data_IF_321153313587
#
_entry.id   IF_321153313587
#
_cell.length_a   1.000
_cell.length_b   1.000
_cell.length_c   1.000
_cell.angle_alpha   90.00
_cell.angle_beta   90.00
_cell.angle_gamma   90.00
#
_symmetry.space_group_name_H-M   'P 1'
#
loop_
_entity.id
_entity.type
_entity.pdbx_description
1 polymer ?
#
# COMPACT_ATOMS: atom_id res chain seq x y z
N UNK A 1 -10.37 19.73 7.22
CA UNK A 1 -9.51 19.39 6.26
C UNK A 1 -8.72 17.86 6.63
N UNK A 2 -9.01 16.49 6.08
CA UNK A 2 -8.65 15.28 6.45
C UNK A 2 -6.93 16.02 6.45
N UNK A 3 -5.99 15.06 7.05
CA UNK A 3 -5.20 14.75 7.91
C UNK A 3 -4.48 13.76 7.10
N UNK A 4 -2.83 13.81 6.01
CA UNK A 4 -2.41 12.66 5.07
C UNK A 4 -2.31 11.68 5.85
N UNK A 5 -2.34 11.19 6.92
CA UNK A 5 -2.69 10.05 8.29
C UNK A 5 -3.75 9.46 7.75
N UNK A 6 -5.13 10.33 8.42
CA UNK A 6 -6.44 10.06 8.21
C UNK A 6 -6.68 9.36 6.65
N UNK A 7 -6.41 10.15 5.67
CA UNK A 7 -6.22 9.68 4.24
C UNK A 7 -5.99 7.94 3.79
N UNK A 8 -4.80 8.02 4.83
CA UNK A 8 -3.58 6.78 4.72
C UNK A 8 -4.71 5.29 5.35
N UNK A 9 -5.41 5.58 6.54
CA UNK A 9 -6.12 4.81 8.05
C UNK A 9 -7.29 4.08 6.95
N UNK A 10 -7.79 6.02 6.39
CA UNK A 10 -9.19 5.46 5.54
C UNK A 10 -8.73 4.01 4.78
N UNK A 11 -7.70 4.61 3.38
CA UNK A 11 -7.48 3.16 2.25
C UNK A 11 -7.18 1.83 3.34
N UNK A 12 -6.33 1.73 4.22
CA UNK A 12 -6.10 0.70 4.84
C UNK A 12 -7.52 -0.39 5.26
N UNK A 13 -8.45 0.73 5.82
CA UNK A 13 -9.98 -0.03 6.19
C UNK A 13 -10.30 -0.32 5.02
N UNK A 14 -10.61 0.39 3.79
CA UNK A 14 -11.13 0.03 2.57
C UNK A 14 -10.97 -1.25 2.23
N UNK A 15 -9.08 -1.39 2.38
CA UNK A 15 -8.30 -2.27 1.84
C UNK A 15 -9.06 -3.61 2.38
N UNK A 16 -8.62 -3.74 3.60
CA UNK A 16 -8.99 -4.51 4.84
C UNK A 16 -10.18 -4.88 4.23
N UNK A 17 -11.62 -4.15 4.57
CA UNK A 17 -13.01 -4.56 3.96
C UNK A 17 -13.10 -5.25 2.55
N UNK A 18 -12.39 -4.67 1.44
CA UNK A 18 -12.35 -5.08 0.39
C UNK A 18 -11.76 -7.04 0.34
N UNK A 19 -10.68 -6.83 1.18
CA UNK A 19 -10.19 -8.81 0.89
C UNK A 19 -10.88 -9.43 1.94
N UNK A 20 -12.16 -8.85 2.50
CA UNK A 20 -12.75 -9.86 3.59
C UNK A 20 -11.64 -10.09 4.85
N UNK A 21 -10.84 -9.31 4.92
CA UNK A 21 -10.19 -9.85 6.27
C UNK A 21 -10.63 -8.85 7.50
N UNK A 22 -10.50 -9.82 8.22
CA UNK A 22 -10.42 -9.19 9.67
C UNK A 22 -9.53 -8.61 10.61
N UNK A 23 -9.34 -7.63 11.04
CA UNK A 23 -8.18 -7.04 11.87
C UNK A 23 -7.52 -8.04 12.65
N UNK A 24 -8.05 -9.01 13.27
CA UNK A 24 -7.29 -10.25 13.47
C UNK A 24 -6.29 -10.89 12.23
N UNK A 25 -7.00 -11.33 11.19
CA UNK A 25 -6.13 -11.80 9.94
C UNK A 25 -5.48 -11.35 9.70
N UNK A 26 -5.28 -9.67 9.44
CA UNK A 26 -4.15 -8.99 8.89
C UNK A 26 -3.61 -8.60 10.20
N UNK A 27 -2.86 -8.78 11.18
CA UNK A 27 -2.39 -9.20 12.64
C UNK A 27 -1.72 -10.52 12.48
N UNK A 28 -2.24 -11.33 12.09
CA UNK A 28 -1.70 -12.73 11.31
C UNK A 28 -0.51 -12.69 10.36
N UNK A 29 -0.66 -11.91 9.36
CA UNK A 29 0.09 -11.71 8.09
C UNK A 29 0.99 -11.13 8.54
N UNK A 30 0.43 -9.68 9.40
CA UNK A 30 1.55 -9.11 9.41
C UNK A 30 2.68 -9.53 11.03
N UNK A 31 2.55 -10.69 11.32
CA UNK A 31 3.30 -11.45 12.29
C UNK A 31 3.96 -11.99 11.05
N UNK A 32 3.72 -13.11 10.48
CA UNK A 32 4.48 -13.66 9.57
C UNK A 32 5.24 -12.64 9.01
N UNK A 33 5.16 -11.76 8.15
CA UNK A 33 5.85 -10.87 7.51
C UNK A 33 6.78 -10.39 8.31
N UNK A 34 6.63 -10.05 9.50
CA UNK A 34 7.75 -9.54 10.52
C UNK A 34 8.55 -10.77 10.86
N UNK A 35 8.17 -11.29 11.44
CA UNK A 35 9.01 -12.47 12.31
C UNK A 35 9.22 -13.84 11.28
N UNK A 36 8.37 -14.02 10.40
CA UNK A 36 8.62 -15.79 9.45
C UNK A 36 10.28 -15.18 8.38
N UNK A 37 10.22 -13.87 8.20
CA UNK A 37 11.48 -13.65 7.16
C UNK A 37 12.93 -14.01 7.59
N UNK A 38 13.21 -13.50 8.88
CA UNK A 38 14.28 -13.18 9.32
C UNK A 38 14.91 -13.84 10.64
N UNK A 39 14.03 -15.08 11.48
CA UNK A 39 13.85 -16.04 12.43
C UNK A 39 13.84 -17.13 12.41
N UNK A 40 15.02 -18.12 11.61
CA UNK A 40 14.76 -19.23 12.13
C UNK A 40 14.30 -19.93 13.42
N UNK A 41 13.98 -20.07 14.55
CA UNK A 41 13.70 -19.77 15.92
C UNK A 41 12.15 -19.29 16.03
N UNK A 42 11.19 -20.04 15.70
CA UNK A 42 10.22 -20.02 15.78
C UNK A 42 9.60 -20.84 16.58
N UNK A 43 9.55 -21.05 17.76
CA UNK A 43 9.08 -21.88 18.58
C UNK A 43 7.84 -21.10 19.06
N UNK A 44 6.73 -21.77 19.21
CA UNK A 44 5.49 -21.32 19.36
C UNK A 44 5.12 -20.24 18.43
N UNK A 45 4.02 -20.69 17.83
CA UNK A 45 3.10 -19.41 17.40
C UNK A 45 2.33 -18.82 18.23
N UNK A 46 3.31 -17.58 19.08
CA UNK A 46 2.95 -16.68 20.23
C UNK A 46 1.51 -15.68 19.94
N UNK A 47 0.48 -16.33 20.75
CA UNK A 47 -1.26 -15.91 20.29
C UNK A 47 -0.68 -14.24 21.14
N UNK A 48 0.22 -14.29 22.39
CA UNK A 48 0.08 -13.41 23.04
C UNK A 48 0.97 -11.69 21.87
N UNK A 49 1.69 -12.08 21.06
CA UNK A 49 2.42 -11.44 20.36
C UNK A 49 1.16 -11.12 18.93
N UNK A 50 0.29 -11.95 18.73
CA UNK A 50 -0.65 -11.97 17.57
C UNK A 50 -1.59 -10.14 18.11
N UNK A 51 -1.76 -10.87 19.63
CA UNK A 51 -2.79 -9.85 20.12
C UNK A 51 -2.71 -8.44 20.15
N UNK A 52 -0.80 -8.51 20.60
CA UNK A 52 -0.30 -7.30 20.88
C UNK A 52 -0.17 -6.43 19.16
N UNK A 53 0.23 -7.17 18.34
CA UNK A 53 0.07 -6.57 17.24
C UNK A 53 -1.39 -5.91 16.63
N UNK A 54 -2.32 -6.58 16.82
CA UNK A 54 -3.44 -6.45 16.54
C UNK A 54 -4.04 -5.14 17.54
N UNK A 55 -3.65 -4.97 18.62
CA UNK A 55 -4.08 -4.18 19.32
C UNK A 55 -3.28 -2.70 18.87
N UNK A 56 -1.90 -2.85 18.71
CA UNK A 56 -1.13 -1.56 18.08
C UNK A 56 -1.39 -1.26 17.17
N UNK A 57 -2.40 -2.47 16.02
CA UNK A 57 -3.09 -2.07 14.69
C UNK A 57 -4.04 -1.00 14.82
N UNK A 58 -4.69 -1.82 15.24
CA UNK A 58 -6.06 -0.76 16.17
C UNK A 58 -5.87 0.61 16.45
N UNK A 59 -4.69 0.98 17.30
CA UNK A 59 -4.29 1.69 17.97
C UNK A 59 -3.77 2.81 16.81
N UNK A 60 -2.92 2.01 15.47
CA UNK A 60 -2.65 2.65 14.58
C UNK A 60 -3.38 3.05 13.56
N UNK A 61 -4.81 2.45 13.62
CA UNK A 61 -5.70 3.01 12.79
C UNK A 61 -7.04 3.76 13.18
N UNK A 62 -6.63 3.98 14.17
CA UNK A 62 -7.77 4.82 15.40
C UNK A 62 -7.01 6.41 15.89
N UNK A 63 -5.76 6.19 15.76
CA UNK A 63 -4.78 7.58 16.67
C UNK A 63 -4.88 8.34 15.31
N UNK A 64 -4.79 9.80 15.39
CA UNK A 64 -4.23 10.96 14.31
C UNK A 64 -3.09 11.46 14.59
N UNK A 65 -1.99 10.38 15.59
CA UNK A 65 -0.58 10.73 15.93
C UNK A 65 0.16 9.73 15.73
N UNK A 66 -0.26 8.74 14.88
CA UNK A 66 0.18 7.78 14.43
C UNK A 66 1.25 8.33 12.90
N UNK A 67 2.71 7.44 13.29
CA UNK A 67 3.93 7.58 12.59
C UNK A 67 3.10 7.49 10.58
N UNK A 68 3.36 8.16 10.02
CA UNK A 68 3.46 7.76 8.14
C UNK A 68 3.41 6.66 7.99
N UNK A 69 5.16 6.51 8.32
CA UNK A 69 6.11 5.38 7.97
C UNK A 69 5.58 4.16 8.24
N UNK A 70 4.49 4.04 9.42
CA UNK A 70 3.96 3.00 10.25
C UNK A 70 2.55 2.71 9.11
N UNK A 71 1.95 3.39 8.69
CA UNK A 71 1.16 3.04 7.50
C UNK A 71 1.69 3.05 6.58
N UNK A 72 2.44 2.97 5.82
CA UNK A 72 3.03 2.66 4.55
C UNK A 72 3.28 1.64 4.55
N UNK A 73 3.73 1.14 5.61
CA UNK A 73 4.48 -0.54 5.92
C UNK A 73 3.37 -1.40 6.22
N UNK A 74 2.29 -0.78 6.46
CA UNK A 74 1.06 -1.86 6.65
C UNK A 74 0.34 -1.85 5.06
N UNK A 75 0.69 -0.57 4.18
CA UNK A 75 -0.03 -0.78 3.16
C UNK A 75 0.85 -1.58 2.16
N UNK A 76 2.11 -1.38 2.07
CA UNK A 76 2.92 -2.33 1.55
C UNK A 76 2.74 -3.84 1.70
N UNK A 77 2.83 -4.76 2.85
CA UNK A 77 2.18 -5.64 3.19
C UNK A 77 0.89 -5.95 2.72
N UNK A 78 0.04 -5.29 2.79
CA UNK A 78 -1.11 -5.07 1.83
C UNK A 78 -0.97 -5.80 0.44
N UNK A 79 -0.21 -4.72 0.17
CA UNK A 79 -0.39 -4.77 -1.43
C UNK A 79 0.87 -6.49 -1.59
N UNK A 80 1.81 -6.04 -0.99
CA UNK A 80 2.57 -7.40 -1.15
C UNK A 80 1.62 -9.05 -1.03
N UNK A 81 1.01 -8.95 -0.57
CA UNK A 81 0.12 -10.49 -0.63
C UNK A 81 -0.85 -10.64 -1.79
N UNK A 82 -0.32 -12.04 -1.49
CA UNK A 82 -1.36 -13.22 -2.81
C UNK A 82 -2.56 -12.51 -3.08
N UNK A 83 -3.28 -12.90 -1.32
CA UNK A 83 -4.75 -12.15 -1.37
C UNK A 83 -4.86 -10.84 -2.12
N UNK A 84 -4.54 -9.96 -1.88
CA UNK A 84 -4.81 -8.84 -3.02
C UNK A 84 -4.09 -8.55 -4.27
N UNK A 85 -3.52 -9.60 -5.09
CA UNK A 85 -3.37 -9.42 -5.88
C UNK A 85 -4.16 -10.12 -6.48
N UNK A 86 -4.91 -11.65 -5.78
CA UNK A 86 -6.05 -12.20 -6.49
C UNK A 86 -7.23 -11.70 -6.72
N UNK A 87 -7.78 -10.48 -5.82
CA UNK A 87 -8.77 -9.77 -5.68
C UNK A 87 -8.52 -8.88 -7.06
N UNK A 88 -7.39 -8.82 -7.81
CA UNK A 88 -6.74 -7.69 -8.93
C UNK A 88 -7.45 -6.22 -8.45
N UNK A 89 -7.01 -6.32 -7.30
CA UNK A 89 -7.27 -4.62 -6.91
C UNK A 89 -6.04 -3.80 -6.91
N UNK A 90 -5.15 -4.00 -8.28
CA UNK A 90 -3.99 -3.45 -8.26
C UNK A 90 -4.69 -2.78 -9.81
N UNK A 91 -5.69 -3.36 -10.24
CA UNK A 91 -6.73 -2.76 -11.65
C UNK A 91 -7.11 -1.40 -11.07
N UNK A 92 -8.13 -1.18 -9.59
CA UNK A 92 -8.59 -0.10 -9.26
C UNK A 92 -8.01 0.60 -8.51
N UNK A 93 -6.86 0.67 -8.28
CA UNK A 93 -5.91 1.44 -8.14
C UNK A 93 -5.28 2.69 -9.12
N UNK A 94 -5.63 3.68 -9.04
CA UNK A 94 -5.00 5.12 -9.64
C UNK A 94 -4.04 5.45 -8.74
N UNK A 95 -3.17 4.48 -8.75
CA UNK A 95 -2.08 4.76 -8.82
C UNK A 95 -1.18 5.57 -9.54
N UNK A 96 -0.78 7.11 -8.87
CA UNK A 96 -0.59 7.82 -10.14
C UNK A 96 1.40 6.98 -10.17
N UNK A 97 1.63 6.40 -11.25
CA UNK A 97 2.89 5.91 -11.31
C UNK A 97 3.91 6.81 -11.97
N UNK A 98 5.01 7.61 -11.53
CA UNK A 98 5.75 8.41 -11.94
C UNK A 98 6.60 7.60 -13.13
N UNK A 99 5.71 7.11 -14.39
CA UNK A 99 6.38 6.93 -15.77
C UNK A 99 7.37 7.74 -16.29
N UNK A 100 8.79 7.74 -16.32
CA UNK A 100 9.39 9.22 -16.84
C UNK A 100 9.50 8.52 -18.03
N UNK A 101 9.14 7.52 -18.83
CA UNK A 101 8.80 7.37 -20.23
C UNK A 101 7.46 8.48 -20.45
N UNK A 102 6.63 8.50 -19.59
CA UNK A 102 5.39 9.49 -20.70
C UNK A 102 6.12 10.93 -20.99
N UNK A 103 7.29 10.97 -20.13
CA UNK A 103 7.97 12.21 -20.11
C UNK A 103 8.88 12.20 -21.60
N UNK A 104 9.46 11.38 -22.07
CA UNK A 104 10.00 11.13 -23.11
C UNK A 104 9.28 11.48 -24.63
N UNK A 105 8.14 10.61 -24.41
CA UNK A 105 6.90 10.22 -25.20
C UNK A 105 6.22 11.49 -25.73
N UNK A 106 5.93 12.42 -24.81
CA UNK A 106 5.38 13.73 -24.87
C UNK A 106 6.34 14.42 -25.52
N UNK A 107 7.71 14.30 -25.27
CA UNK A 107 8.33 15.12 -25.71
C UNK A 107 9.00 15.25 -27.18
N UNK A 108 8.30 13.93 -26.92
CA UNK A 108 8.69 13.52 -28.80
C UNK A 108 7.42 13.62 -29.45
N UNK A 109 6.61 13.68 -29.25
CA UNK A 109 5.44 14.34 -29.61
C UNK A 109 4.93 15.71 -29.76
N UNK A 110 5.28 16.77 -29.11
CA UNK A 110 5.71 17.39 -29.01
C UNK A 110 6.55 18.40 -29.81
N UNK A 111 7.48 17.42 -29.70
CA UNK A 111 8.79 17.78 -31.05
C UNK A 111 8.30 17.83 -32.50
N UNK A 112 7.56 16.55 -32.56
CA UNK A 112 7.00 16.49 -33.74
C UNK A 112 5.90 17.11 -34.55
N UNK A 113 5.26 17.62 -33.51
CA UNK A 113 3.69 18.74 -33.69
C UNK A 113 4.74 20.22 -34.33
N UNK A 114 5.46 20.42 -33.39
CA UNK A 114 6.38 21.47 -33.42
C UNK A 114 7.02 21.48 -35.45
N UNK A 115 7.61 20.68 -35.41
CA UNK A 115 8.55 20.52 -37.06
C UNK A 115 7.48 20.58 -37.78
N UNK A 116 5.71 19.63 -37.67
CA UNK A 116 5.00 19.98 -38.28
C UNK A 116 4.19 21.67 -38.59
N UNK A 117 4.56 21.73 -37.48
CA UNK A 117 3.43 23.35 -37.53
C UNK A 117 4.57 24.43 -38.49
N UNK A 118 6.15 24.44 -38.11
CA UNK A 118 7.22 24.92 -38.96
C UNK A 118 6.84 24.58 -40.08
N UNK A 119 6.40 23.64 -40.73
CA UNK A 119 6.77 23.02 -42.29
C UNK A 119 5.45 23.29 -42.77
N UNK A 120 4.38 23.68 -42.31
CA UNK A 120 2.99 24.25 -43.04
C UNK A 120 3.11 25.84 -43.40
N UNK A 121 4.42 26.37 -43.08
CA UNK A 121 4.81 28.23 -43.70
C UNK A 121 5.31 28.18 -44.86
#
# INVERSE_FOLDING_TARGET
>A
MRTKIEKKQDKIKKYLASLGWSRSRFADVLYEELYCRDDENIEDFDRDRIRRIAQNLQKHLCRTTTKEEILDKYLNVIMGHEDFKALNLESVMLTFVSHDILRAVLQEGLYDISVSLDNEQ
#
